data_IF_771244885414
#
_entry.id   IF_771244885414
#
_cell.length_a   1.000
_cell.length_b   1.000
_cell.length_c   1.000
_cell.angle_alpha   90.00
_cell.angle_beta   90.00
_cell.angle_gamma   90.00
#
_symmetry.space_group_name_H-M   'P 1'
#
loop_
_entity.id
_entity.type
_entity.pdbx_description
1 polymer ?
#
# COMPACT_ATOMS: atom_id res chain seq x y z
N UNK A 1 5.10 -16.62 6.69
CA UNK A 1 5.98 -15.58 7.62
C UNK A 1 5.59 -14.37 7.20
N UNK A 2 5.19 -12.97 8.06
CA UNK A 2 4.69 -12.25 7.74
C UNK A 2 6.18 -11.46 7.21
N UNK A 3 5.55 -10.25 5.97
CA UNK A 3 6.22 -9.29 5.07
C UNK A 3 5.90 -7.87 5.90
N UNK A 4 6.65 -7.03 6.12
CA UNK A 4 6.32 -5.37 6.14
C UNK A 4 6.43 -5.15 4.54
N UNK A 5 4.97 -4.54 4.63
CA UNK A 5 4.79 -3.24 3.12
C UNK A 5 4.70 -2.06 3.35
N UNK A 6 5.03 -1.17 2.47
CA UNK A 6 4.89 0.11 2.52
C UNK A 6 3.39 0.75 1.48
N UNK A 7 2.88 1.43 1.94
CA UNK A 7 1.65 1.76 1.28
C UNK A 7 2.15 3.26 1.15
N UNK A 8 2.03 3.79 -0.26
CA UNK A 8 2.54 5.21 -0.84
C UNK A 8 1.55 5.65 -1.10
N UNK A 9 1.19 7.03 -1.11
CA UNK A 9 0.35 7.76 -1.90
C UNK A 9 1.17 8.21 -3.55
N UNK A 10 0.35 7.95 -4.32
CA UNK A 10 0.96 8.49 -5.43
C UNK A 10 0.20 9.91 -5.67
N UNK A 11 0.91 11.21 -5.80
CA UNK A 11 0.57 12.54 -5.80
C UNK A 11 -0.06 12.49 -7.44
N UNK A 12 -0.49 13.39 -8.07
CA UNK A 12 -0.34 13.76 -9.28
C UNK A 12 0.68 14.05 -10.18
N UNK A 13 1.31 15.10 -9.24
CA UNK A 13 2.97 15.03 -9.98
C UNK A 13 4.06 14.06 -9.97
N UNK A 14 3.42 13.01 -9.58
CA UNK A 14 4.29 11.66 -9.60
C UNK A 14 5.39 11.30 -8.47
N UNK A 15 5.07 12.69 -7.29
CA UNK A 15 5.33 12.09 -6.07
C UNK A 15 4.96 11.08 -5.07
N UNK A 16 5.49 10.03 -4.42
CA UNK A 16 5.23 9.45 -3.32
C UNK A 16 5.33 9.36 -2.37
N UNK A 17 4.11 9.43 -1.42
CA UNK A 17 4.33 9.59 0.34
C UNK A 17 4.15 8.45 1.13
N UNK A 18 4.76 8.38 1.85
CA UNK A 18 4.56 6.82 3.10
C UNK A 18 2.97 7.41 3.59
N UNK A 19 2.28 6.66 3.41
CA UNK A 19 0.91 6.73 3.54
C UNK A 19 0.56 5.49 4.89
N UNK A 20 0.85 4.84 4.68
CA UNK A 20 0.90 3.91 5.86
C UNK A 20 2.07 2.60 5.33
N UNK A 21 2.49 1.65 6.97
CA UNK A 21 3.20 0.35 6.76
C UNK A 21 2.15 -0.50 7.93
N UNK A 22 2.09 -1.92 6.77
CA UNK A 22 1.33 -2.72 7.18
C UNK A 22 1.93 -4.32 6.97
N UNK A 23 1.32 -5.12 7.89
CA UNK A 23 2.28 -6.76 8.09
C UNK A 23 1.23 -7.29 7.32
N UNK A 24 2.01 -8.01 6.60
CA UNK A 24 1.04 -9.30 5.64
C UNK A 24 1.56 -10.63 5.19
N UNK A 25 0.79 -11.89 5.20
CA UNK A 25 1.73 -12.68 4.46
C UNK A 25 2.44 -13.03 3.12
N UNK A 26 2.30 -11.87 2.38
CA UNK A 26 2.20 -11.27 0.84
C UNK A 26 1.19 -9.98 0.61
N UNK A 27 1.88 -9.67 -0.69
CA UNK A 27 1.59 -8.59 -1.28
C UNK A 27 0.14 -8.66 -1.81
N UNK A 28 -0.86 -9.92 -2.06
CA UNK A 28 -2.37 -9.54 -2.04
C UNK A 28 -3.02 -9.64 -0.50
N UNK A 29 -2.25 -10.23 0.42
CA UNK A 29 -3.00 -10.07 1.83
C UNK A 29 -2.69 -8.91 1.99
N UNK A 30 -1.52 -7.98 2.06
CA UNK A 30 -1.27 -6.59 2.20
C UNK A 30 -2.74 -5.40 1.59
N UNK A 31 -2.57 -5.84 -0.01
CA UNK A 31 -4.00 -5.10 -0.61
C UNK A 31 -5.22 -5.13 0.41
N UNK A 32 -5.37 -6.72 0.61
CA UNK A 32 -6.84 -6.64 1.29
C UNK A 32 -7.15 -6.23 2.52
N UNK A 33 -6.06 -6.38 3.54
CA UNK A 33 -5.72 -5.45 4.74
C UNK A 33 -5.88 -4.25 3.87
N UNK A 34 -5.41 -3.46 3.49
CA UNK A 34 -5.33 -2.08 3.20
C UNK A 34 -6.53 -1.24 2.65
N UNK A 35 -7.33 -2.52 1.82
CA UNK A 35 -8.85 -1.86 1.16
C UNK A 35 -9.98 -2.45 2.69
N UNK A 36 -10.01 -3.65 3.46
CA UNK A 36 -10.90 -4.12 4.42
C UNK A 36 -10.69 -3.74 5.36
N UNK A 37 -9.64 -3.56 5.88
CA UNK A 37 -9.11 -3.37 7.13
C UNK A 37 -10.04 -1.93 8.17
N UNK A 38 -10.82 -2.14 9.14
CA UNK A 38 -11.89 -1.31 9.16
C UNK A 38 -11.24 0.02 10.10
N UNK A 39 -9.55 -0.37 10.60
CA UNK A 39 -9.06 0.61 10.97
C UNK A 39 -8.34 1.49 10.22
N UNK A 40 -8.36 0.92 9.23
CA UNK A 40 -7.13 1.66 7.92
C UNK A 40 -8.60 2.93 7.12
N UNK A 41 -8.00 4.16 7.10
CA UNK A 41 -8.78 5.25 6.54
C UNK A 41 -7.80 6.13 5.50
N UNK A 42 -7.90 5.78 4.19
CA UNK A 42 -7.00 6.02 3.03
C UNK A 42 -7.79 7.02 2.16
N UNK A 43 -7.55 8.46 2.32
CA UNK A 43 -8.07 9.25 1.06
C UNK A 43 -8.62 8.73 -0.25
N UNK A 44 -9.24 8.92 -1.34
CA UNK A 44 -9.11 8.69 -2.44
C UNK A 44 -8.22 8.98 -3.15
N UNK A 45 -7.86 8.35 -3.88
CA UNK A 45 -6.37 8.58 -4.41
C UNK A 45 -5.85 7.43 -4.63
N UNK A 46 -4.43 7.21 -5.63
CA UNK A 46 -3.71 6.29 -6.00
C UNK A 46 -2.45 5.85 -5.03
N UNK A 47 -2.59 4.60 -4.97
CA UNK A 47 -1.58 4.32 -3.93
C UNK A 47 -0.76 2.71 -4.57
N UNK A 48 0.58 3.00 -4.60
CA UNK A 48 1.50 1.81 -4.97
C UNK A 48 2.18 1.34 -3.16
N UNK A 49 1.75 0.14 -3.40
CA UNK A 49 1.89 -0.90 -2.31
C UNK A 49 3.01 -1.79 -2.35
N UNK A 50 4.22 -2.37 -1.74
CA UNK A 50 5.11 -2.99 -2.12
C UNK A 50 6.01 -3.18 -0.90
N UNK A 51 6.91 -4.71 -0.65
CA UNK A 51 7.63 -5.29 0.24
C UNK A 51 8.45 -4.36 0.67
N UNK A 52 8.94 -4.52 1.62
CA UNK A 52 9.72 -2.96 2.63
C UNK A 52 11.38 -3.89 1.75
N UNK A 53 11.87 -3.44 1.28
CA UNK A 53 13.36 -3.45 0.52
C UNK A 53 13.05 -3.93 -0.61
N UNK A 54 11.81 -4.17 -1.35
CA UNK A 54 11.89 -4.99 -2.76
C UNK A 54 10.17 -3.76 -3.22
N UNK A 55 11.27 -2.71 -3.84
CA UNK A 55 10.46 -2.15 -4.82
C UNK A 55 9.18 -2.77 -6.09
N UNK A 56 9.82 -2.92 -6.58
CA UNK A 56 9.75 -3.84 -8.22
C UNK A 56 8.39 -4.69 -8.36
N UNK A 57 8.51 -5.28 -6.97
CA UNK A 57 6.88 -6.24 -6.90
C UNK A 57 5.95 -5.74 -6.81
N UNK A 58 6.00 -4.27 -6.54
CA UNK A 58 4.38 -3.70 -6.25
C UNK A 58 3.41 -3.51 -6.77
N UNK A 59 2.33 -3.13 -6.44
CA UNK A 59 0.99 -3.37 -7.02
C UNK A 59 0.84 -1.43 -6.98
N UNK A 60 -0.20 -1.28 -7.93
CA UNK A 60 -0.77 0.21 -8.08
C UNK A 60 -2.44 -0.06 -7.51
N UNK A 61 -2.69 0.44 -6.72
CA UNK A 61 -4.16 0.28 -6.69
C UNK A 61 -4.72 2.16 -6.03
N UNK A 62 -6.15 2.13 -6.88
CA UNK A 62 -7.10 3.24 -6.24
C UNK A 62 -8.34 3.05 -5.63
N UNK A 63 -8.47 4.54 -4.51
CA UNK A 63 -9.42 4.41 -3.45
C UNK A 63 -10.77 5.51 -4.36
N UNK A 64 -11.54 5.23 -4.15
CA UNK A 64 -12.66 6.12 -5.22
C UNK A 64 -13.73 6.40 -4.36
#
# INVERSE_FOLDING_TARGET
>A
MMKLFRVHHVHANGLETLALTVSAGGLKSAVKRVREHPLIRLPNGTYYIFEAGNYSDGLQITFS
#
